data_IF_870911747197
#
_entry.id   IF_870911747197
#
_cell.length_a   1.000
_cell.length_b   1.000
_cell.length_c   1.000
_cell.angle_alpha   90.00
_cell.angle_beta   90.00
_cell.angle_gamma   90.00
#
_symmetry.space_group_name_H-M   'P 1'
#
loop_
_entity.id
_entity.type
_entity.pdbx_description
1 polymer ?
#
# COMPACT_ATOMS: atom_id res chain seq x y z
N UNK A 1 26.88 3.14 -2.30
CA UNK A 1 25.88 2.48 -2.48
C UNK A 1 24.63 2.37 -2.68
N UNK A 2 23.80 3.43 -2.10
CA UNK A 2 22.84 3.99 -1.46
C UNK A 2 22.43 4.60 -3.33
N UNK A 3 23.63 5.87 -3.92
CA UNK A 3 23.27 6.70 -4.86
C UNK A 3 23.36 5.39 -6.13
N UNK A 4 23.95 4.20 -6.31
CA UNK A 4 24.16 3.45 -7.51
C UNK A 4 22.48 3.13 -7.31
N UNK A 5 22.14 2.16 -6.05
CA UNK A 5 20.88 1.69 -6.19
C UNK A 5 19.43 2.98 -6.89
N UNK A 6 19.61 3.75 -6.29
CA UNK A 6 19.01 4.98 -6.34
C UNK A 6 18.73 5.05 -8.23
N UNK A 7 20.08 5.41 -8.73
CA UNK A 7 20.31 5.77 -10.02
C UNK A 7 19.74 4.27 -11.09
N UNK A 8 19.92 3.24 -10.33
CA UNK A 8 19.35 1.64 -11.16
C UNK A 8 18.08 1.99 -11.01
N UNK A 9 17.26 2.44 -10.00
CA UNK A 9 16.09 2.26 -9.63
C UNK A 9 15.39 3.35 -10.70
N UNK A 10 15.85 4.45 -10.97
CA UNK A 10 15.37 5.64 -11.71
C UNK A 10 15.20 5.28 -13.02
N UNK A 11 16.21 4.42 -13.74
CA UNK A 11 16.43 4.20 -15.17
C UNK A 11 15.54 3.34 -15.49
N UNK A 12 14.52 2.25 -15.11
CA UNK A 12 13.55 1.51 -14.67
C UNK A 12 12.12 2.44 -15.09
N UNK A 13 11.50 1.94 -16.19
CA UNK A 13 10.09 2.70 -16.39
C UNK A 13 8.92 2.25 -15.41
N UNK A 14 9.38 0.88 -15.09
CA UNK A 14 8.47 -0.01 -14.19
C UNK A 14 8.57 0.47 -12.47
N UNK A 15 9.55 0.96 -11.94
CA UNK A 15 9.80 1.12 -10.55
C UNK A 15 9.00 2.57 -9.99
N UNK A 16 8.97 3.38 -11.33
CA UNK A 16 8.36 4.74 -11.12
C UNK A 16 6.72 4.32 -11.12
N UNK A 17 6.05 3.23 -11.85
CA UNK A 17 4.91 3.16 -11.98
C UNK A 17 4.80 2.18 -10.26
N UNK A 18 5.61 1.74 -10.04
CA UNK A 18 5.30 0.17 -9.30
C UNK A 18 5.44 1.52 -7.82
N UNK A 19 6.21 2.46 -7.64
CA UNK A 19 6.37 3.09 -6.01
C UNK A 19 5.29 3.98 -6.05
N UNK A 20 4.41 4.62 -7.55
CA UNK A 20 3.16 5.57 -7.15
C UNK A 20 2.32 4.68 -7.13
N UNK A 21 2.07 3.61 -7.32
CA UNK A 21 0.80 2.60 -6.94
C UNK A 21 1.12 2.32 -5.63
N UNK A 22 1.79 2.28 -4.96
CA UNK A 22 2.05 1.60 -3.18
C UNK A 22 1.69 3.21 -2.54
N UNK A 23 2.60 4.09 -2.97
CA UNK A 23 2.45 5.63 -2.88
C UNK A 23 0.38 5.82 -2.58
N UNK A 24 -0.44 5.65 -3.56
CA UNK A 24 -1.89 5.20 -3.98
C UNK A 24 -2.19 4.39 -3.09
N UNK A 25 -2.11 3.63 -2.60
CA UNK A 25 -2.02 2.30 -2.11
C UNK A 25 -2.16 2.78 0.03
N UNK A 26 -1.09 3.40 -0.19
CA UNK A 26 -0.51 3.98 1.16
C UNK A 26 -1.51 4.91 1.85
N UNK A 27 -1.90 5.87 0.90
CA UNK A 27 -2.92 6.79 0.94
C UNK A 27 -4.73 6.17 1.16
N UNK A 28 -4.80 5.68 0.47
CA UNK A 28 -6.19 5.27 0.50
C UNK A 28 -6.59 4.43 2.07
N UNK A 29 -5.63 3.46 2.08
CA UNK A 29 -5.16 2.32 3.65
C UNK A 29 -5.34 3.30 4.72
N UNK A 30 -4.65 4.78 4.72
CA UNK A 30 -4.27 5.34 5.93
C UNK A 30 -4.97 6.15 6.31
N UNK A 31 -6.28 6.33 4.85
CA UNK A 31 -7.64 7.84 4.86
C UNK A 31 -8.95 6.62 5.02
N UNK A 32 -8.95 5.43 4.92
CA UNK A 32 -10.12 4.25 5.48
C UNK A 32 -9.81 3.58 6.45
N UNK A 33 -10.38 3.57 7.16
CA UNK A 33 -10.56 2.38 8.34
C UNK A 33 -10.74 1.48 7.82
N UNK A 34 -10.26 0.06 7.93
CA UNK A 34 -10.39 -1.46 8.06
C UNK A 34 -12.07 -1.99 7.80
N UNK A 35 -12.61 -1.29 8.98
CA UNK A 35 -13.55 -1.65 8.91
C UNK A 35 -14.62 -0.95 8.60
N UNK A 36 -14.26 0.33 7.54
CA UNK A 36 -15.46 0.42 6.49
C UNK A 36 -15.01 0.28 5.33
N UNK A 37 -13.82 -0.01 4.95
CA UNK A 37 -13.55 -0.80 3.71
C UNK A 37 -14.08 -2.08 3.66
N UNK A 38 -14.23 -3.04 4.46
CA UNK A 38 -14.61 -4.53 4.25
C UNK A 38 -16.16 -4.45 4.23
N UNK A 39 -16.53 -3.68 4.45
CA UNK A 39 -17.82 -3.22 4.18
C UNK A 39 -18.46 -2.66 2.43
N UNK A 40 -17.59 -2.20 2.10
CA UNK A 40 -17.87 -1.64 0.59
C UNK A 40 -18.02 -2.88 -0.58
N UNK A 41 -18.59 -3.10 -1.23
CA UNK A 41 -18.83 -4.60 -2.35
C UNK A 41 -17.41 -4.54 -3.15
N UNK A 42 -17.02 -3.30 -3.61
CA UNK A 42 -15.80 -3.50 -4.19
C UNK A 42 -14.13 -3.33 -3.57
N UNK A 43 -14.75 -2.29 -3.03
CA UNK A 43 -13.25 -1.84 -1.76
C UNK A 43 -13.14 -3.55 -1.36
N UNK A 44 -13.97 -3.36 -0.25
CA UNK A 44 -13.79 -4.86 0.53
C UNK A 44 -12.99 -6.07 -0.08
N UNK A 45 -13.16 -6.34 -1.48
CA UNK A 45 -12.51 -7.82 -2.14
C UNK A 45 -10.51 -7.00 -2.57
N UNK A 46 -10.88 -5.69 -2.64
CA UNK A 46 -9.36 -5.39 -3.12
C UNK A 46 -8.63 -4.89 -2.16
N UNK A 47 -9.18 -4.60 -0.85
CA UNK A 47 -8.47 -4.19 0.59
C UNK A 47 -7.02 -5.47 0.77
N UNK A 48 -7.82 -6.61 0.65
CA UNK A 48 -6.60 -7.01 0.85
C UNK A 48 -4.92 -6.84 0.34
N UNK A 49 -5.52 -6.62 -1.35
CA UNK A 49 -4.47 -6.36 -2.15
C UNK A 49 -3.87 -5.02 -2.02
N UNK A 50 -4.84 -3.95 -1.18
CA UNK A 50 -4.16 -2.63 -1.46
C UNK A 50 -3.36 -2.55 0.01
N UNK A 51 -3.83 -3.56 0.94
CA UNK A 51 -3.25 -3.71 1.93
C UNK A 51 -1.84 -4.11 2.27
N UNK A 52 -1.50 -4.80 1.26
CA UNK A 52 -0.34 -5.71 0.54
C UNK A 52 0.16 -4.92 0.04
N UNK A 53 0.02 -3.94 -0.86
CA UNK A 53 0.45 -3.19 -1.86
C UNK A 53 1.13 -2.03 -1.16
N UNK A 54 0.54 -1.70 0.25
CA UNK A 54 0.73 0.03 1.23
C UNK A 54 1.61 -1.03 2.44
N UNK A 55 2.69 -2.26 1.81
CA UNK A 55 3.26 -3.04 2.74
C UNK A 55 2.93 -2.72 4.17
N UNK A 56 1.27 -2.63 4.55
CA UNK A 56 1.02 -2.70 5.80
C UNK A 56 0.11 -4.41 6.66
N UNK A 57 0.88 -5.49 5.66
CA UNK A 57 1.23 -6.90 6.05
C UNK A 57 1.64 -7.04 7.58
N UNK A 58 2.11 -6.34 8.33
CA UNK A 58 3.08 -6.33 9.49
C UNK A 58 2.53 -6.21 10.63
N UNK A 59 2.06 -4.48 10.66
CA UNK A 59 1.24 -4.00 11.27
C UNK A 59 0.01 -2.79 10.76
N UNK A 60 -0.77 -3.56 10.54
CA UNK A 60 -1.99 -2.13 10.03
C UNK A 60 -2.51 -1.84 10.97
N UNK A 61 -2.28 -0.31 11.68
CA UNK A 61 -2.67 0.57 12.85
C UNK A 61 -4.02 0.49 13.26
N UNK A 62 -4.90 -0.52 11.87
CA UNK A 62 -6.24 -0.03 11.73
C UNK A 62 -6.94 -1.82 12.19
N UNK A 63 -5.94 -2.61 12.09
CA UNK A 63 -6.62 -3.96 12.61
C UNK A 63 -6.97 -4.22 13.90
N UNK A 64 -8.23 -4.60 13.79
CA UNK A 64 -8.88 -4.94 15.16
C UNK A 64 -8.14 -5.91 16.28
N UNK A 65 -6.93 -6.16 16.05
CA UNK A 65 -5.96 -7.34 16.82
C UNK A 65 -4.71 -5.88 17.06
N UNK A 66 -5.22 -5.30 17.26
CA UNK A 66 -4.24 -3.85 18.41
C UNK A 66 -4.88 -3.23 19.17
N UNK A 67 -5.84 -3.88 19.88
CA UNK A 67 -6.74 -3.02 21.16
C UNK A 67 -5.96 -5.00 21.96
#
# INVERSE_FOLDING_TARGET
>A
MEQVIFSWATSQEWFGIASTVVVIANFVTMTLKDDYAEKLPIIGKIWPILNWLSLNVAKNKNDKKGA
#
